data_IF_169137125314
#
_entry.id   IF_169137125314
#
_cell.length_a   1.000
_cell.length_b   1.000
_cell.length_c   1.000
_cell.angle_alpha   90.00
_cell.angle_beta   90.00
_cell.angle_gamma   90.00
#
_symmetry.space_group_name_H-M   'P 1'
#
loop_
_entity.id
_entity.type
_entity.pdbx_description
1 polymer ?
#
# COMPACT_ATOMS: atom_id res chain seq x y z
N UNK A 1 -14.38 23.22 -10.50
CA UNK A 1 -15.01 23.06 -9.49
C UNK A 1 -15.03 21.69 -9.07
N UNK A 2 -14.12 21.52 -7.45
CA UNK A 2 -13.72 20.40 -6.94
C UNK A 2 -14.94 19.45 -6.27
N UNK A 3 -15.05 18.23 -6.81
CA UNK A 3 -16.12 17.41 -5.88
C UNK A 3 -16.51 17.29 -4.45
N UNK A 4 -17.45 16.97 -3.95
CA UNK A 4 -17.45 16.89 -2.63
C UNK A 4 -16.43 15.61 -2.25
N UNK A 5 -16.12 15.72 -1.17
CA UNK A 5 -14.96 15.06 -0.12
C UNK A 5 -15.37 13.33 -0.47
N UNK A 6 -16.82 13.56 -0.26
CA UNK A 6 -17.44 12.17 0.01
C UNK A 6 -17.27 11.25 -1.72
N UNK A 7 -17.42 12.20 -2.65
CA UNK A 7 -17.15 11.40 -3.51
C UNK A 7 -15.88 10.66 -4.14
N UNK A 8 -15.14 11.42 -3.69
CA UNK A 8 -13.60 10.90 -3.45
C UNK A 8 -12.93 9.82 -2.85
N UNK A 9 -13.75 9.74 -1.55
CA UNK A 9 -14.10 8.52 -0.68
C UNK A 9 -14.72 7.36 -1.35
N UNK A 10 -15.78 7.79 -1.74
CA UNK A 10 -16.74 6.60 -2.78
C UNK A 10 -15.70 6.11 -3.97
N UNK A 11 -15.35 7.22 -4.60
CA UNK A 11 -14.17 6.42 -5.95
C UNK A 11 -13.64 5.88 -5.26
N UNK A 12 -12.30 6.15 -4.06
CA UNK A 12 -11.08 5.55 -4.21
C UNK A 12 -10.84 4.84 -2.28
N UNK A 13 -11.87 4.80 -2.37
CA UNK A 13 -11.70 4.22 -0.71
C UNK A 13 -11.62 2.88 -0.88
N UNK A 14 -11.68 1.89 -1.37
CA UNK A 14 -11.84 0.38 -2.07
C UNK A 14 -9.77 0.60 -1.98
N UNK A 15 -9.35 1.21 -3.10
CA UNK A 15 -8.34 0.72 -3.67
C UNK A 15 -7.04 1.36 -2.67
N UNK A 16 -7.19 2.24 -1.63
CA UNK A 16 -6.65 2.90 -1.01
C UNK A 16 -6.38 1.77 0.10
N UNK A 17 -7.31 1.38 0.26
CA UNK A 17 -7.68 -0.23 1.00
C UNK A 17 -6.46 -0.83 0.69
N UNK A 18 -6.71 -1.33 -0.52
CA UNK A 18 -5.87 -2.37 -0.95
C UNK A 18 -4.15 -2.64 -0.95
N UNK A 19 -4.04 -0.97 -0.79
CA UNK A 19 -2.82 -0.47 -1.03
C UNK A 19 -2.63 -0.66 0.46
N UNK A 20 -3.26 0.54 1.52
CA UNK A 20 -2.55 0.05 2.73
C UNK A 20 -2.26 -1.54 3.29
N UNK A 21 -3.19 -2.41 2.64
CA UNK A 21 -3.37 -3.85 3.29
C UNK A 21 -1.81 -4.56 2.70
N UNK A 22 -1.46 -4.38 1.27
CA UNK A 22 -0.38 -4.51 1.05
C UNK A 22 0.68 -4.01 1.36
N UNK A 23 0.62 -2.97 1.80
CA UNK A 23 1.91 -2.23 2.80
C UNK A 23 1.86 -2.27 3.69
N UNK A 24 1.44 -2.38 4.97
CA UNK A 24 1.08 -3.11 6.01
C UNK A 24 0.42 -4.53 6.61
N UNK A 25 0.20 -4.85 5.79
CA UNK A 25 -1.15 -6.04 6.24
C UNK A 25 -2.48 -5.93 6.58
N UNK A 26 -3.08 -6.31 6.86
CA UNK A 26 -4.60 -6.54 6.96
C UNK A 26 -4.71 -5.64 8.78
N UNK A 27 -3.97 -6.10 9.38
CA UNK A 27 -3.79 -5.84 11.01
C UNK A 27 -4.08 -3.75 11.10
N UNK A 28 -3.41 -3.22 10.61
CA UNK A 28 -2.89 -1.87 10.42
C UNK A 28 -3.62 -0.56 9.24
N UNK A 29 -4.31 -1.69 8.54
CA UNK A 29 -4.95 -1.25 7.21
C UNK A 29 -5.83 -0.43 7.29
N UNK A 30 -6.83 -0.80 8.36
CA UNK A 30 -8.10 0.18 8.26
C UNK A 30 -7.69 1.37 9.08
N UNK A 31 -6.75 1.54 9.77
CA UNK A 31 -6.30 2.61 10.87
C UNK A 31 -5.53 3.52 9.59
N UNK A 32 -4.67 2.90 8.85
CA UNK A 32 -3.85 3.49 7.79
C UNK A 32 -4.69 4.30 6.89
N UNK A 33 -5.46 3.87 6.63
CA UNK A 33 -6.78 3.98 5.46
C UNK A 33 -7.71 5.43 6.04
N UNK A 34 -7.90 5.25 7.42
CA UNK A 34 -8.96 6.16 8.31
C UNK A 34 -7.92 7.21 8.17
N UNK A 35 -6.84 7.27 8.80
CA UNK A 35 -5.57 8.51 8.57
C UNK A 35 -5.58 9.05 7.01
N UNK A 36 -5.46 7.93 6.14
CA UNK A 36 -5.02 8.85 4.90
C UNK A 36 -6.27 9.75 4.49
N UNK A 37 -7.42 9.45 4.55
CA UNK A 37 -8.85 10.12 4.09
C UNK A 37 -8.91 11.34 4.72
N UNK A 38 -8.46 11.33 6.34
CA UNK A 38 -8.69 11.99 7.28
C UNK A 38 -7.46 13.24 6.97
N UNK A 39 -6.44 12.72 6.95
CA UNK A 39 -5.51 13.73 6.16
C UNK A 39 -5.88 14.07 4.98
N UNK A 40 -6.46 13.44 3.98
CA UNK A 40 -6.17 14.07 2.10
C UNK A 40 -8.14 15.05 2.72
N UNK A 41 -8.97 14.93 3.25
CA UNK A 41 -9.86 15.54 3.98
C UNK A 41 -9.54 17.41 4.23
N UNK A 42 -8.36 17.68 5.14
CA UNK A 42 -7.95 18.19 5.54
C UNK A 42 -7.14 19.47 4.20
N UNK A 43 -6.36 18.70 3.50
CA UNK A 43 -5.67 18.90 2.55
C UNK A 43 -6.64 19.37 1.24
N UNK A 44 -7.42 18.31 0.73
CA UNK A 44 -8.32 18.52 -0.32
C UNK A 44 -8.48 19.95 -0.79
N UNK A 45 -9.07 21.16 -0.12
CA UNK A 45 -9.40 22.41 -0.72
C UNK A 45 -8.37 23.06 -1.35
N UNK A 46 -6.89 22.67 -0.73
CA UNK A 46 -5.42 23.08 -1.64
C UNK A 46 -5.05 22.39 -3.07
N UNK A 47 -5.65 20.74 -3.30
CA UNK A 47 -5.36 20.48 -4.36
C UNK A 47 -5.70 20.97 -5.13
N UNK A 48 -4.56 20.91 -6.40
CA UNK A 48 -5.00 21.66 -8.06
C UNK A 48 -5.93 20.90 -8.62
N UNK A 49 -6.69 21.62 -9.33
CA UNK A 49 -8.09 20.90 -9.69
C UNK A 49 -7.85 19.99 -10.96
N UNK A 50 -6.13 19.80 -11.58
CA UNK A 50 -5.88 18.92 -12.56
C UNK A 50 -4.85 17.99 -11.89
N UNK A 51 -4.69 17.76 -10.50
CA UNK A 51 -4.10 16.98 -10.29
C UNK A 51 -4.58 15.10 -10.29
N UNK A 52 -3.73 14.55 -10.27
CA UNK A 52 -4.57 12.96 -10.07
C UNK A 52 -4.64 12.66 -8.82
N UNK A 53 -5.91 12.40 -8.62
CA UNK A 53 -6.61 12.45 -7.35
C UNK A 53 -5.97 11.10 -6.52
N UNK A 54 -5.66 10.51 -7.16
CA UNK A 54 -5.26 8.36 -7.12
C UNK A 54 -4.21 8.88 -6.41
N UNK A 55 -3.53 8.70 -7.88
CA UNK A 55 -1.42 9.09 -7.03
C UNK A 55 -1.59 10.28 -6.05
N UNK A 56 -2.41 11.30 -5.75
CA UNK A 56 -2.24 11.90 -4.56
C UNK A 56 -2.43 10.81 -3.01
N UNK A 57 -3.78 10.59 -2.83
CA UNK A 57 -4.04 9.57 -2.06
C UNK A 57 -3.26 8.49 -2.05
N UNK A 58 -2.66 7.82 -2.81
CA UNK A 58 -1.73 6.59 -2.66
C UNK A 58 -0.75 7.23 -2.28
N UNK A 59 0.02 8.64 -2.20
CA UNK A 59 1.39 9.16 -1.75
C UNK A 59 0.81 9.77 -0.43
N UNK A 60 -0.13 10.05 -0.10
CA UNK A 60 -0.62 9.93 1.72
C UNK A 60 -0.20 8.61 2.12
N UNK A 61 -1.37 7.84 1.60
CA UNK A 61 -1.28 6.55 2.38
C UNK A 61 0.55 6.04 2.57
N UNK A 62 1.02 6.12 1.44
CA UNK A 62 2.43 5.52 1.41
C UNK A 62 3.33 6.14 2.36
N UNK A 63 3.16 7.23 3.04
CA UNK A 63 3.76 8.22 3.82
C UNK A 63 3.60 7.53 4.93
N UNK A 64 1.81 7.95 5.23
CA UNK A 64 1.34 7.03 6.71
C UNK A 64 1.47 5.70 7.19
N UNK A 65 2.33 4.58 6.07
CA UNK A 65 2.39 3.29 5.82
C UNK A 65 4.39 3.79 6.53
N UNK A 66 4.86 4.57 6.30
CA UNK A 66 6.13 4.60 6.28
C UNK A 66 6.42 4.74 7.73
N UNK A 67 5.49 5.79 8.06
CA UNK A 67 5.30 6.48 9.75
C UNK A 67 5.16 4.92 10.43
N UNK A 68 3.92 4.18 10.33
CA UNK A 68 4.00 3.06 10.95
C UNK A 68 4.56 1.90 10.94
N UNK A 69 5.18 1.91 10.03
CA UNK A 69 6.79 1.11 9.67
C UNK A 69 7.97 1.38 10.77
N UNK A 70 8.12 2.67 11.04
CA UNK A 70 9.09 3.23 11.74
C UNK A 70 9.34 3.55 12.82
N UNK A 71 7.40 3.62 13.58
CA UNK A 71 7.05 3.55 14.77
C UNK A 71 6.94 1.82 15.27
N UNK A 72 6.96 0.94 14.70
CA UNK A 72 7.03 -0.45 15.05
C UNK A 72 8.65 -0.78 15.46
N UNK A 73 9.45 -0.57 14.27
CA UNK A 73 11.05 -0.79 14.41
C UNK A 73 11.72 0.47 15.70
N UNK A 74 11.25 1.57 16.34
CA UNK A 74 11.69 1.77 17.17
C UNK A 74 11.05 1.55 18.52
N UNK A 75 9.47 0.71 19.03
CA UNK A 75 9.22 0.34 19.93
C UNK A 75 10.16 -0.65 20.59
N UNK A 76 10.14 -0.65 21.74
CA UNK A 76 11.52 -1.87 22.66
C UNK A 76 10.33 -3.25 22.50
N UNK A 77 11.60 -3.80 21.96
CA UNK A 77 11.31 -5.55 21.83
C UNK A 77 10.60 -5.83 23.10
N UNK A 78 9.02 -6.77 22.91
CA UNK A 78 8.57 -7.06 23.97
C UNK A 78 9.59 -8.34 24.71
N UNK A 79 9.70 -8.59 25.77
CA UNK A 79 10.50 -9.57 26.50
C UNK A 79 9.06 -10.89 26.51
N UNK A 80 9.16 -11.88 25.78
CA UNK A 80 8.36 -13.12 25.74
C UNK A 80 7.46 -12.59 24.68
N UNK A 81 7.55 -13.36 23.64
CA UNK A 81 6.29 -13.68 22.20
C UNK A 81 5.85 -14.50 22.89
N UNK A 82 4.44 -14.29 23.17
CA UNK A 82 3.32 -15.43 23.11
C UNK A 82 3.44 -15.44 21.59
N UNK A 83 3.60 -16.88 21.55
CA UNK A 83 3.05 -17.81 20.35
C UNK A 83 1.74 -16.95 19.35
N UNK A 84 2.14 -16.26 18.29
CA UNK A 84 0.80 -15.75 17.52
C UNK A 84 0.17 -17.06 17.26
N UNK A 85 -1.53 -16.98 17.83
CA UNK A 85 -1.99 -17.97 17.22
C UNK A 85 -2.12 -18.37 15.72
N UNK A 86 -1.43 -19.65 15.22
CA UNK A 86 -1.40 -19.55 13.85
C UNK A 86 -2.66 -19.97 13.59
N UNK A 87 -2.81 -19.24 12.44
CA UNK A 87 -3.83 -19.42 11.50
C UNK A 87 -3.38 -20.52 10.35
N UNK A 88 -3.87 -22.20 10.98
CA UNK A 88 -3.85 -22.57 10.03
C UNK A 88 -3.37 -22.62 8.42
N UNK A 89 -2.40 -22.96 7.90
CA UNK A 89 -1.79 -22.53 6.46
C UNK A 89 -3.20 -22.71 5.65
N UNK A 90 -4.01 -21.23 5.63
CA UNK A 90 -5.41 -21.60 4.49
C UNK A 90 -4.36 -22.57 2.92
N UNK A 91 -5.04 -23.63 3.06
CA UNK A 91 -4.61 -24.55 1.75
C UNK A 91 -4.53 -23.28 0.31
N UNK A 92 -5.28 -22.11 0.38
CA UNK A 92 -4.68 -20.94 -0.45
C UNK A 92 -4.00 -19.80 0.83
N UNK A 93 -3.26 -19.58 -0.02
CA UNK A 93 -2.46 -18.39 0.29
C UNK A 93 -3.38 -17.39 0.72
N UNK A 94 -3.53 -16.84 1.49
CA UNK A 94 -3.85 -15.19 1.67
C UNK A 94 -3.10 -14.41 0.47
N UNK A 95 -3.37 -13.79 -0.48
CA UNK A 95 -3.32 -12.71 -1.24
C UNK A 95 -2.15 -11.76 -0.56
N UNK A 96 -2.71 -10.98 0.78
CA UNK A 96 -2.09 -10.10 1.10
C UNK A 96 -0.58 -10.24 2.03
N UNK A 97 -1.10 -11.99 2.34
CA UNK A 97 0.30 -12.62 3.22
C UNK A 97 1.39 -12.89 2.01
N UNK A 98 0.73 -13.52 1.25
CA UNK A 98 2.04 -13.45 -0.33
C UNK A 98 2.26 -12.29 -0.40
N UNK A 99 2.08 -11.23 -0.80
CA UNK A 99 2.60 -9.43 -1.23
C UNK A 99 3.41 -9.52 0.25
N UNK A 100 3.00 -9.61 1.52
CA UNK A 100 3.80 -9.08 2.68
C UNK A 100 5.08 -9.73 2.54
N UNK A 101 5.32 -10.85 1.68
CA UNK A 101 6.71 -11.52 2.04
C UNK A 101 7.70 -11.02 0.70
N UNK A 102 7.27 -10.25 -0.18
CA UNK A 102 7.75 -9.94 -0.96
C UNK A 102 8.96 -8.58 -0.49
N UNK A 103 9.72 -8.36 -0.71
CA UNK A 103 10.77 -6.73 -0.40
C UNK A 103 10.05 -5.79 -0.59
N UNK A 104 10.16 -4.65 0.09
CA UNK A 104 9.48 -3.28 0.38
C UNK A 104 9.07 -2.84 -1.33
N UNK A 105 10.29 -2.54 -2.22
CA UNK A 105 9.98 -1.98 -3.31
C UNK A 105 9.16 -2.60 -4.19
N UNK A 106 9.44 -4.05 -4.06
CA UNK A 106 8.66 -4.68 -5.34
C UNK A 106 7.21 -4.75 -4.91
N UNK A 107 6.83 -5.14 -3.16
CA UNK A 107 5.23 -5.00 -2.46
C UNK A 107 4.80 -3.70 -3.08
N UNK A 108 5.51 -1.94 -2.91
CA UNK A 108 4.78 -0.95 -3.07
C UNK A 108 4.66 -1.10 -4.80
N UNK A 109 5.68 -1.33 -6.00
CA UNK A 109 5.73 -1.40 -7.18
C UNK A 109 4.49 -1.81 -7.44
N UNK A 110 4.25 -3.19 -6.71
CA UNK A 110 3.17 -4.17 -7.33
C UNK A 110 1.53 -3.00 -6.63
N UNK A 111 1.66 -2.82 -5.61
CA UNK A 111 0.73 -2.67 -5.08
C UNK A 111 0.28 -1.04 -5.59
N UNK A 112 1.33 -0.36 -5.71
CA UNK A 112 0.87 1.22 -6.79
C UNK A 112 0.30 1.06 -7.78
N UNK A 113 0.99 -0.13 -8.61
CA UNK A 113 0.93 -0.29 -10.07
C UNK A 113 -0.30 -0.96 -10.48
N UNK A 114 -0.45 -1.93 -9.25
CA UNK A 114 -1.44 -3.16 -9.87
C UNK A 114 -2.99 -2.76 -9.72
N UNK A 115 -2.83 -2.62 -7.62
CA UNK A 115 -4.07 -1.71 -6.79
C UNK A 115 -4.64 -0.64 -6.89
N UNK A 116 -3.57 0.24 -7.40
CA UNK A 116 -3.92 1.94 -7.31
C UNK A 116 -3.92 2.41 -9.09
N UNK A 117 -3.57 1.00 -9.91
CA UNK A 117 -3.31 1.68 -11.44
C UNK A 117 -2.60 2.78 -11.95
N UNK A 118 -1.80 2.82 -11.46
CA UNK A 118 -0.38 4.29 -11.38
C UNK A 118 0.28 3.53 -12.55
N UNK A 119 0.50 4.81 -12.77
CA UNK A 119 1.90 4.41 -14.13
C UNK A 119 2.92 4.64 -14.07
N UNK A 120 4.05 3.78 -13.97
CA UNK A 120 4.95 3.52 -13.54
C UNK A 120 6.12 4.67 -13.01
N UNK A 121 5.91 5.70 -13.75
CA UNK A 121 6.20 7.16 -13.56
C UNK A 121 5.67 7.80 -12.35
N UNK A 122 4.52 7.63 -11.68
CA UNK A 122 4.02 7.69 -10.66
C UNK A 122 4.36 6.83 -9.22
N UNK A 123 4.34 5.47 -9.59
CA UNK A 123 4.99 4.86 -8.84
C UNK A 123 6.45 5.27 -8.35
N UNK A 124 7.30 5.52 -9.32
CA UNK A 124 8.50 5.92 -9.16
C UNK A 124 8.95 7.43 -8.43
N UNK A 125 7.73 8.56 -8.89
CA UNK A 125 7.92 9.50 -8.03
C UNK A 125 7.31 9.03 -6.77
N UNK A 126 6.44 8.11 -5.85
CA UNK A 126 5.82 7.79 -4.64
C UNK A 126 7.24 7.19 -3.70
N UNK A 127 7.33 6.28 -4.94
CA UNK A 127 8.61 5.43 -4.50
C UNK A 127 10.07 6.09 -4.00
N UNK A 128 10.54 7.01 -4.67
CA UNK A 128 11.81 7.71 -4.73
C UNK A 128 12.92 6.56 -5.42
N UNK A 129 12.40 6.62 -6.89
CA UNK A 129 13.32 5.76 -7.78
C UNK A 129 13.44 6.45 -8.88
N UNK A 130 13.59 5.60 -10.30
CA UNK A 130 13.88 5.73 -11.35
C UNK A 130 12.40 5.21 -12.29
N UNK A 131 11.44 5.41 -13.29
CA UNK A 131 10.70 4.63 -13.83
C UNK A 131 10.79 3.33 -14.33
N UNK A 132 12.04 3.11 -14.67
CA UNK A 132 12.69 1.92 -14.93
C UNK A 132 12.90 1.03 -14.04
N UNK A 133 13.48 1.14 -12.93
CA UNK A 133 13.36 0.61 -11.78
C UNK A 133 12.13 0.50 -11.28
N UNK A 134 11.59 1.23 -10.68
CA UNK A 134 9.73 1.09 -10.56
C UNK A 134 9.20 -0.17 -11.58
N UNK A 135 9.23 -0.17 -12.88
CA UNK A 135 8.64 -1.29 -13.69
C UNK A 135 9.48 -2.43 -13.74
N UNK A 136 10.57 -2.43 -13.35
CA UNK A 136 11.36 -3.78 -13.06
C UNK A 136 10.95 -4.43 -11.87
N UNK A 137 10.82 -3.24 -10.57
CA UNK A 137 10.20 -3.93 -9.31
C UNK A 137 9.35 -4.44 -9.41
N UNK A 138 7.79 -4.11 -9.98
CA UNK A 138 6.98 -4.48 -10.54
C UNK A 138 6.66 -5.57 -11.05
N UNK A 139 7.30 -5.95 -12.42
CA UNK A 139 7.70 -7.13 -12.82
C UNK A 139 8.21 -8.44 -12.15
N UNK A 140 9.26 -8.10 -10.82
CA UNK A 140 9.82 -9.12 -10.37
C UNK A 140 9.57 -9.60 -9.25
N UNK A 141 8.19 -8.54 -8.65
CA UNK A 141 7.40 -8.84 -7.89
C UNK A 141 5.97 -9.72 -8.20
N UNK A 142 5.40 -9.75 -9.66
CA UNK A 142 4.61 -10.10 -10.19
C UNK A 142 5.19 -11.56 -10.26
N UNK A 143 6.53 -12.09 -11.01
CA UNK A 143 7.02 -12.87 -11.07
C UNK A 143 7.52 -13.50 -10.06
N UNK A 144 7.31 -13.52 -8.81
CA UNK A 144 7.47 -13.86 -7.53
C UNK A 144 6.46 -14.77 -6.58
N UNK A 145 5.54 -13.44 -7.21
CA UNK A 145 3.68 -13.86 -6.29
C UNK A 145 3.44 -15.47 -7.45
N UNK A 146 3.72 -15.31 -8.38
CA UNK A 146 3.35 -15.93 -10.02
C UNK A 146 3.84 -17.68 -9.10
N UNK A 147 5.49 -17.59 -9.29
CA UNK A 147 5.85 -18.84 -8.61
C UNK A 147 5.24 -19.43 -7.60
N UNK A 148 4.90 -18.54 -6.77
CA UNK A 148 4.46 -18.67 -4.69
C UNK A 148 2.61 -19.16 -5.18
N UNK A 149 2.21 -19.00 -6.07
CA UNK A 149 0.90 -18.98 -6.29
C UNK A 149 0.66 -20.33 -6.93
N UNK A 150 1.46 -20.62 -8.13
CA UNK A 150 1.78 -21.44 -8.85
C UNK A 150 2.79 -22.68 -8.38
N UNK A 151 3.03 -23.25 -7.64
CA UNK A 151 4.04 -24.41 -7.31
C UNK A 151 3.87 -24.98 -8.40
N UNK A 152 5.50 -25.91 -8.95
CA UNK A 152 5.80 -26.82 -10.35
C UNK A 152 5.05 -28.03 -9.28
#
# INVERSE_FOLDING_TARGET
>A
MKHPFERVVQQHGATVLRVCRAVLGVQDADDAWSETFLAALRAYPSLPDDANVEAWLVTIAHRKAIDVIRARERAPLPVAELPSTGVAPAKDPDLWALVATLPDRQRQAVAYHFFAGLPHSEVAAIVGCSPDAARRASSDGVAALRAKWFPP
#
